data_IF_136791473831
#
_entry.id   IF_136791473831
#
_cell.length_a   1.000
_cell.length_b   1.000
_cell.length_c   1.000
_cell.angle_alpha   90.00
_cell.angle_beta   90.00
_cell.angle_gamma   90.00
#
_symmetry.space_group_name_H-M   'P 1'
#
loop_
_entity.id
_entity.type
_entity.pdbx_description
1 polymer ?
#
# COMPACT_ATOMS: atom_id res chain seq x y z
N UNK A 1 -21.81 123.96 -83.90
CA UNK A 1 -22.43 124.15 -82.29
C UNK A 1 -23.10 123.50 -81.75
N UNK A 2 -24.33 123.01 -82.52
CA UNK A 2 -25.55 122.63 -82.17
C UNK A 2 -24.83 120.80 -82.35
N UNK A 3 -24.12 120.47 -83.60
CA UNK A 3 -23.57 119.03 -83.61
C UNK A 3 -23.14 118.43 -82.47
N UNK A 4 -21.47 119.64 -82.11
CA UNK A 4 -21.10 119.31 -81.26
C UNK A 4 -21.66 119.09 -79.55
N UNK A 5 -23.01 119.69 -79.44
CA UNK A 5 -23.45 119.41 -78.24
C UNK A 5 -23.98 118.02 -78.07
N UNK A 6 -24.78 117.53 -79.13
CA UNK A 6 -25.68 116.22 -79.82
C UNK A 6 -24.40 115.22 -80.02
N UNK A 7 -22.91 115.29 -80.26
CA UNK A 7 -21.96 114.18 -80.34
C UNK A 7 -21.59 113.96 -78.59
N UNK A 8 -21.49 115.43 -77.90
CA UNK A 8 -21.08 115.26 -76.48
C UNK A 8 -22.35 114.75 -75.48
N UNK A 9 -23.86 114.86 -76.11
CA UNK A 9 -24.77 113.99 -75.44
C UNK A 9 -24.88 112.66 -75.43
N UNK A 10 -24.29 112.25 -76.70
CA UNK A 10 -24.09 111.03 -77.03
C UNK A 10 -23.15 109.88 -76.12
N UNK A 11 -22.04 110.93 -76.11
CA UNK A 11 -20.90 110.33 -75.37
C UNK A 11 -20.89 110.19 -73.90
N UNK A 12 -21.57 111.59 -73.38
CA UNK A 12 -22.47 111.09 -72.04
C UNK A 12 -23.09 110.45 -71.69
N UNK A 13 -23.71 109.85 -72.70
CA UNK A 13 -25.04 108.68 -72.91
C UNK A 13 -24.17 107.52 -72.56
N UNK A 14 -23.55 107.02 -73.51
CA UNK A 14 -22.21 105.69 -73.57
C UNK A 14 -21.31 105.89 -72.32
N UNK A 15 -21.19 106.77 -71.66
CA UNK A 15 -20.32 106.61 -70.85
C UNK A 15 -20.92 106.17 -69.36
N UNK A 16 -22.23 107.25 -69.36
CA UNK A 16 -22.97 106.36 -68.44
C UNK A 16 -23.49 105.03 -68.68
N UNK A 17 -24.43 104.42 -69.46
CA UNK A 17 -24.30 103.10 -69.99
C UNK A 17 -23.21 102.09 -69.46
N UNK A 18 -22.13 102.29 -69.55
CA UNK A 18 -20.71 101.90 -69.14
C UNK A 18 -21.13 101.87 -67.70
N UNK A 19 -20.47 103.14 -67.35
CA UNK A 19 -20.11 103.28 -65.90
C UNK A 19 -21.39 102.41 -65.07
N UNK A 20 -22.75 102.01 -65.63
CA UNK A 20 -23.95 101.49 -65.32
C UNK A 20 -23.90 100.20 -65.40
N UNK A 21 -23.02 99.48 -66.25
CA UNK A 21 -22.84 98.15 -66.88
C UNK A 21 -21.68 97.83 -65.75
N UNK A 22 -20.46 98.38 -65.19
CA UNK A 22 -19.57 98.71 -64.34
C UNK A 22 -19.93 98.21 -63.03
N UNK A 23 -20.74 99.15 -62.72
CA UNK A 23 -21.94 98.62 -61.41
C UNK A 23 -22.77 97.40 -61.26
N UNK A 24 -22.99 96.95 -62.49
CA UNK A 24 -23.75 95.38 -62.07
C UNK A 24 -22.44 94.94 -61.98
N UNK A 25 -21.73 94.52 -62.70
CA UNK A 25 -20.43 93.87 -62.94
C UNK A 25 -19.70 93.91 -61.28
N UNK A 26 -19.47 95.12 -61.08
CA UNK A 26 -18.57 95.24 -59.35
C UNK A 26 -20.03 94.54 -58.58
N UNK A 27 -21.33 94.52 -58.56
CA UNK A 27 -22.22 94.22 -57.67
C UNK A 27 -21.99 92.52 -58.17
N UNK A 28 -22.17 92.12 -58.88
CA UNK A 28 -22.35 90.58 -59.41
C UNK A 28 -21.15 89.90 -59.07
N UNK A 29 -19.80 90.75 -58.87
CA UNK A 29 -18.35 90.37 -57.99
C UNK A 29 -18.34 90.10 -56.94
N UNK A 30 -18.88 90.98 -55.77
CA UNK A 30 -18.96 91.10 -54.71
C UNK A 30 -20.59 90.14 -53.92
N UNK A 31 -21.37 90.03 -54.97
CA UNK A 31 -22.03 88.43 -54.77
C UNK A 31 -21.14 87.33 -54.78
N UNK A 32 -20.64 87.28 -55.79
CA UNK A 32 -20.20 85.89 -55.97
C UNK A 32 -18.59 85.28 -55.57
N UNK A 33 -18.19 86.59 -54.64
CA UNK A 33 -17.21 86.48 -53.44
C UNK A 33 -17.72 86.28 -52.27
N UNK A 34 -19.10 87.07 -52.11
CA UNK A 34 -19.51 86.64 -50.70
C UNK A 34 -20.14 85.06 -50.92
N UNK A 35 -20.46 84.65 -51.95
CA UNK A 35 -20.92 83.28 -51.74
C UNK A 35 -19.92 82.44 -51.73
N UNK A 36 -18.79 82.62 -52.57
CA UNK A 36 -17.77 81.99 -51.93
C UNK A 36 -16.40 81.68 -50.73
N UNK A 37 -16.91 83.16 -50.22
CA UNK A 37 -16.57 83.20 -48.97
C UNK A 37 -17.36 81.76 -47.81
N UNK A 38 -18.95 82.10 -48.08
CA UNK A 38 -19.78 81.57 -46.71
C UNK A 38 -19.18 79.85 -47.42
N UNK A 39 -18.69 79.35 -48.84
CA UNK A 39 -18.17 78.25 -48.90
C UNK A 39 -17.17 77.74 -48.28
N UNK A 40 -16.34 78.79 -48.93
CA UNK A 40 -14.94 78.56 -47.53
C UNK A 40 -15.15 78.06 -46.37
N UNK A 41 -15.85 79.16 -45.72
CA UNK A 41 -16.25 79.08 -43.94
C UNK A 41 -17.00 77.75 -44.10
N UNK A 42 -17.41 77.29 -44.85
CA UNK A 42 -18.82 75.87 -44.74
C UNK A 42 -17.85 74.77 -44.79
N UNK A 43 -16.51 74.86 -46.00
CA UNK A 43 -15.94 74.01 -46.23
C UNK A 43 -14.51 73.92 -44.84
N UNK A 44 -14.13 74.64 -44.20
CA UNK A 44 -12.87 74.61 -43.14
C UNK A 44 -13.98 74.26 -41.94
N UNK A 45 -15.57 74.32 -41.55
CA UNK A 45 -15.60 74.53 -40.79
C UNK A 45 -15.82 72.28 -40.83
N UNK A 46 -16.17 71.74 -41.82
CA UNK A 46 -16.30 70.54 -42.03
C UNK A 46 -15.18 69.65 -41.84
N UNK A 47 -13.97 70.30 -42.43
CA UNK A 47 -12.51 70.08 -42.55
C UNK A 47 -12.42 69.63 -40.83
N UNK A 48 -12.22 70.77 -40.01
CA UNK A 48 -11.92 71.30 -38.74
C UNK A 48 -13.32 69.79 -37.88
N UNK A 49 -14.39 69.84 -38.52
CA UNK A 49 -14.99 68.73 -37.81
C UNK A 49 -14.63 66.94 -38.15
N UNK A 50 -14.20 67.09 -39.14
CA UNK A 50 -14.03 65.51 -39.84
C UNK A 50 -12.38 65.46 -39.05
N UNK A 51 -11.18 66.14 -38.71
CA UNK A 51 -9.83 66.23 -38.68
C UNK A 51 -10.09 66.00 -36.71
N UNK A 52 -11.22 66.74 -36.22
CA UNK A 52 -11.15 66.65 -34.85
C UNK A 52 -11.91 64.97 -34.50
N UNK A 53 -12.99 64.66 -35.41
CA UNK A 53 -13.34 63.20 -35.26
C UNK A 53 -11.89 62.25 -35.01
N UNK A 54 -10.95 62.50 -36.60
CA UNK A 54 -10.05 61.49 -36.78
C UNK A 54 -9.12 61.83 -35.73
N UNK A 55 -9.07 62.57 -34.96
CA UNK A 55 -7.96 62.78 -33.69
C UNK A 55 -8.31 62.30 -32.58
N UNK A 56 -9.76 62.35 -31.77
CA UNK A 56 -10.52 62.12 -31.25
C UNK A 56 -10.75 60.34 -31.35
N UNK A 57 -10.76 59.62 -32.33
CA UNK A 57 -10.46 58.36 -32.82
C UNK A 57 -9.04 57.48 -32.77
N UNK A 58 -8.00 58.15 -33.11
CA UNK A 58 -6.43 58.03 -32.58
C UNK A 58 -5.96 58.24 -31.69
N UNK A 59 -6.86 59.19 -30.91
CA UNK A 59 -6.34 58.89 -28.99
C UNK A 59 -7.08 58.05 -28.50
N UNK A 60 -8.14 57.08 -28.78
CA UNK A 60 -8.79 56.42 -28.34
C UNK A 60 -8.22 55.14 -28.32
N UNK A 61 -7.66 55.00 -29.74
CA UNK A 61 -7.16 53.59 -29.86
C UNK A 61 -5.38 53.65 -29.32
N UNK A 62 -4.82 54.64 -29.34
CA UNK A 62 -3.82 55.24 -28.37
C UNK A 62 -4.08 54.20 -26.87
N UNK A 63 -5.04 54.51 -26.35
CA UNK A 63 -5.34 54.81 -24.79
C UNK A 63 -5.85 53.44 -24.79
N UNK A 64 -6.66 52.69 -25.90
CA UNK A 64 -6.94 51.22 -25.35
C UNK A 64 -5.93 49.95 -25.58
N UNK A 65 -4.79 50.76 -26.85
CA UNK A 65 -3.64 49.82 -26.77
C UNK A 65 -2.75 50.00 -25.58
N UNK A 66 -2.77 51.45 -24.80
CA UNK A 66 -1.80 51.44 -23.79
C UNK A 66 -2.48 50.31 -22.87
N UNK A 67 -3.60 50.76 -22.44
CA UNK A 67 -4.67 49.47 -21.38
C UNK A 67 -4.07 48.11 -21.87
N UNK A 68 -4.27 47.59 -22.93
CA UNK A 68 -3.89 46.45 -23.82
C UNK A 68 -2.45 45.90 -23.20
N UNK A 69 -1.62 46.61 -23.16
CA UNK A 69 -0.38 46.63 -23.19
C UNK A 69 0.58 46.23 -21.48
N UNK A 70 -0.53 47.65 -20.95
CA UNK A 70 -0.73 47.04 -18.94
C UNK A 70 -1.17 45.81 -18.79
N UNK A 71 -2.29 45.46 -19.31
CA UNK A 71 -2.77 44.46 -18.68
C UNK A 71 -1.85 43.08 -19.59
N UNK A 72 -1.41 43.07 -20.73
CA UNK A 72 -0.77 41.94 -20.60
C UNK A 72 0.44 42.15 -19.74
N UNK A 73 1.25 43.16 -19.62
CA UNK A 73 2.68 43.03 -18.79
C UNK A 73 2.36 42.77 -17.35
N UNK A 74 1.31 42.72 -16.77
CA UNK A 74 0.68 42.50 -15.63
C UNK A 74 0.13 40.83 -15.18
N UNK A 75 -0.40 40.49 -16.72
CA UNK A 75 -0.24 38.99 -16.67
C UNK A 75 0.67 38.48 -17.38
N UNK A 76 1.63 38.74 -17.74
CA UNK A 76 3.21 38.08 -17.66
C UNK A 76 3.76 38.20 -16.44
N UNK A 77 3.75 39.11 -15.56
CA UNK A 77 4.27 39.62 -13.77
C UNK A 77 3.62 38.08 -12.92
N UNK A 78 2.43 38.01 -13.29
CA UNK A 78 1.56 37.20 -12.77
C UNK A 78 2.65 35.57 -13.06
N UNK A 79 1.51 35.42 -14.27
CA UNK A 79 2.24 34.42 -14.84
C UNK A 79 3.93 33.97 -14.77
N UNK A 80 4.51 34.52 -14.70
CA UNK A 80 5.78 34.81 -14.07
C UNK A 80 6.15 34.31 -12.66
N UNK A 81 5.55 35.19 -11.66
CA UNK A 81 5.18 34.50 -10.77
C UNK A 81 4.85 33.23 -10.06
N UNK A 82 3.69 32.79 -10.58
CA UNK A 82 3.07 31.79 -10.51
C UNK A 82 4.10 30.31 -11.08
N UNK A 83 4.02 30.97 -11.75
CA UNK A 83 5.75 29.59 -12.99
C UNK A 83 6.44 29.39 -12.04
N UNK A 84 7.59 30.38 -11.31
CA UNK A 84 8.74 30.26 -10.33
C UNK A 84 8.26 29.30 -8.84
N UNK A 85 6.96 29.59 -8.78
CA UNK A 85 6.42 29.44 -7.62
C UNK A 85 5.95 27.78 -7.74
N UNK A 86 5.58 27.68 -8.97
CA UNK A 86 5.29 26.42 -9.01
C UNK A 86 6.34 25.24 -9.58
N UNK A 87 7.45 25.92 -10.19
CA UNK A 87 8.71 25.32 -10.30
C UNK A 87 9.57 24.77 -9.20
N UNK A 88 9.34 25.78 -7.67
CA UNK A 88 9.59 25.28 -6.51
C UNK A 88 9.32 24.17 -6.03
N UNK A 89 7.67 24.33 -6.27
CA UNK A 89 7.06 23.44 -5.57
C UNK A 89 7.33 21.86 -6.27
N UNK A 90 7.37 21.88 -7.61
CA UNK A 90 7.63 20.82 -8.17
C UNK A 90 9.08 20.30 -8.03
N UNK A 91 10.05 20.85 -7.64
CA UNK A 91 10.98 20.72 -7.22
C UNK A 91 11.14 19.62 -6.17
N UNK A 92 10.57 21.03 -4.96
CA UNK A 92 10.46 19.73 -3.55
C UNK A 92 9.54 18.63 -3.30
N UNK A 93 8.72 18.58 -4.38
CA UNK A 93 7.93 17.18 -4.35
C UNK A 93 8.98 16.26 -4.70
N UNK A 94 9.56 16.48 -5.81
CA UNK A 94 10.80 15.43 -6.37
C UNK A 94 11.85 14.75 -5.47
N UNK A 95 12.07 15.96 -4.83
CA UNK A 95 12.95 15.56 -3.97
C UNK A 95 12.34 14.99 -2.91
N UNK A 96 11.45 15.14 -2.38
CA UNK A 96 10.31 14.15 -1.28
C UNK A 96 10.09 12.87 -1.66
N UNK A 97 9.65 12.42 -3.56
CA UNK A 97 9.71 11.35 -4.05
C UNK A 97 10.60 10.57 -3.99
N UNK A 98 12.24 11.19 -4.12
CA UNK A 98 13.00 10.60 -3.79
C UNK A 98 13.98 10.13 -2.71
N UNK A 99 13.64 11.42 -1.66
CA UNK A 99 14.02 10.49 -0.46
C UNK A 99 12.93 9.45 0.05
N UNK A 100 11.71 9.39 -0.68
CA UNK A 100 10.85 8.54 0.37
C UNK A 100 11.08 7.09 -0.67
N UNK A 101 11.18 7.19 -1.70
CA UNK A 101 11.66 6.04 -2.43
C UNK A 101 13.13 5.47 -1.88
N UNK A 102 14.12 6.45 -1.56
CA UNK A 102 15.14 5.69 -1.01
C UNK A 102 14.91 5.16 0.39
N UNK A 103 13.97 5.83 1.17
CA UNK A 103 13.48 5.21 2.60
C UNK A 103 12.95 4.12 2.63
N UNK A 104 12.01 3.27 1.18
CA UNK A 104 11.66 2.38 0.88
C UNK A 104 12.27 1.33 0.65
N UNK A 105 13.32 1.55 -0.01
CA UNK A 105 14.18 0.65 -0.56
C UNK A 105 15.28 0.65 1.02
N UNK A 106 15.63 1.34 1.78
CA UNK A 106 15.76 0.25 3.19
C UNK A 106 15.08 -0.22 4.20
N UNK A 107 13.68 0.02 3.52
CA UNK A 107 12.42 -0.62 4.60
C UNK A 107 12.94 -1.69 4.02
N UNK A 108 12.43 -2.37 3.13
CA UNK A 108 12.41 -2.98 2.15
C UNK A 108 14.31 -4.55 2.49
N UNK A 109 15.08 -3.36 2.42
CA UNK A 109 16.14 -4.33 2.83
C UNK A 109 16.11 -4.71 4.39
N UNK A 110 15.70 -4.04 5.17
CA UNK A 110 15.53 -4.11 6.33
C UNK A 110 14.60 -5.42 6.60
N UNK A 111 13.41 -5.16 5.96
CA UNK A 111 12.25 -6.54 6.04
C UNK A 111 13.07 -7.99 5.45
N UNK A 112 13.68 -7.84 3.87
CA UNK A 112 14.50 -8.89 3.68
C UNK A 112 15.65 -9.54 4.63
N UNK A 113 16.25 -8.51 5.43
CA UNK A 113 17.26 -8.88 6.23
C UNK A 113 16.49 -9.90 7.68
N UNK A 114 15.31 -9.07 7.98
CA UNK A 114 14.42 -9.80 9.10
C UNK A 114 14.49 -10.84 8.56
N UNK A 115 13.61 -11.03 7.56
CA UNK A 115 12.64 -12.31 7.08
C UNK A 115 13.84 -13.34 7.14
N UNK A 116 15.10 -13.29 6.56
CA UNK A 116 15.74 -14.23 6.72
C UNK A 116 16.70 -14.64 8.01
N UNK A 117 16.81 -13.62 8.78
CA UNK A 117 16.99 -14.04 10.22
C UNK A 117 15.91 -14.55 10.83
N UNK A 118 14.39 -14.69 10.72
CA UNK A 118 13.38 -15.53 11.35
C UNK A 118 13.50 -17.01 11.09
N UNK A 119 13.52 -16.88 9.24
CA UNK A 119 13.99 -18.36 8.40
C UNK A 119 15.20 -19.08 9.67
N UNK A 120 15.88 -18.76 9.43
CA UNK A 120 17.48 -19.23 10.32
C UNK A 120 17.17 -19.46 11.70
N UNK A 121 16.11 -18.42 12.47
CA UNK A 121 15.82 -18.93 14.01
C UNK A 121 14.80 -19.63 14.00
N UNK A 122 13.90 -20.20 13.14
CA UNK A 122 12.65 -21.44 12.54
C UNK A 122 13.59 -22.64 12.50
N UNK A 123 14.28 -22.25 11.53
CA UNK A 123 15.18 -23.91 11.05
C UNK A 123 15.94 -24.34 12.50
N UNK A 124 16.89 -23.29 13.40
CA UNK A 124 17.49 -23.85 14.58
C UNK A 124 16.20 -24.34 15.75
N UNK A 125 15.13 -23.49 15.44
CA UNK A 125 14.30 -24.02 16.58
C UNK A 125 13.75 -25.14 16.26
N UNK A 126 13.41 -25.47 14.72
CA UNK A 126 13.32 -27.41 14.45
C UNK A 126 14.30 -28.28 14.52
N UNK A 127 15.52 -27.92 14.78
CA UNK A 127 16.53 -28.55 14.76
C UNK A 127 17.02 -28.86 16.59
N UNK A 128 16.42 -27.76 17.38
CA UNK A 128 16.86 -28.21 18.65
C UNK A 128 15.62 -29.04 19.04
N UNK A 129 14.21 -28.97 18.52
CA UNK A 129 12.94 -29.71 18.80
C UNK A 129 13.10 -31.06 18.35
N UNK A 130 14.32 -31.25 17.66
CA UNK A 130 13.68 -32.81 16.50
C UNK A 130 15.48 -33.21 17.70
N UNK A 131 16.34 -32.46 18.03
CA UNK A 131 17.46 -32.97 19.13
C UNK A 131 16.69 -33.12 20.41
N UNK A 132 15.94 -32.64 20.64
CA UNK A 132 15.36 -32.88 21.69
C UNK A 132 14.30 -34.01 22.19
N UNK A 133 13.77 -34.18 20.75
CA UNK A 133 12.64 -35.56 20.54
C UNK A 133 13.53 -36.73 20.42
N UNK A 134 14.59 -36.53 19.71
CA UNK A 134 15.53 -38.13 19.85
C UNK A 134 16.21 -38.05 21.16
N UNK A 135 16.78 -37.21 21.89
CA UNK A 135 16.93 -37.12 23.37
C UNK A 135 16.02 -37.99 23.92
N UNK A 136 14.49 -37.36 24.13
CA UNK A 136 13.63 -38.01 24.70
C UNK A 136 13.21 -39.51 24.65
N UNK A 137 13.23 -39.69 23.13
CA UNK A 137 13.24 -41.05 22.80
C UNK A 137 14.47 -42.15 23.47
N UNK A 138 15.82 -41.20 23.12
CA UNK A 138 16.92 -42.72 23.77
C UNK A 138 16.46 -42.20 25.37
N UNK A 139 15.84 -41.32 25.98
CA UNK A 139 15.62 -41.47 27.54
C UNK A 139 14.95 -42.66 27.54
N UNK A 140 13.81 -42.66 27.26
CA UNK A 140 12.56 -43.32 26.92
C UNK A 140 13.15 -45.23 26.81
N UNK A 141 14.01 -44.98 26.02
CA UNK A 141 14.59 -46.52 25.39
C UNK A 141 15.03 -47.27 26.51
N UNK A 142 16.02 -46.35 27.43
CA UNK A 142 17.19 -46.44 28.50
C UNK A 142 15.99 -46.82 29.62
N UNK A 143 15.24 -46.23 29.74
CA UNK A 143 14.13 -46.42 30.79
C UNK A 143 13.73 -48.08 30.45
N UNK A 144 12.94 -47.98 29.17
CA UNK A 144 12.55 -49.07 29.31
C UNK A 144 13.44 -50.12 29.66
N UNK A 145 14.70 -50.10 28.90
CA UNK A 145 15.88 -51.01 29.09
C UNK A 145 15.93 -51.51 30.85
N UNK A 146 16.39 -50.03 31.28
CA UNK A 146 16.48 -50.33 32.52
C UNK A 146 15.33 -51.13 33.87
N UNK A 147 13.89 -51.21 33.04
CA UNK A 147 12.73 -51.87 33.42
C UNK A 147 13.04 -53.59 33.29
N UNK A 148 13.53 -53.83 32.03
CA UNK A 148 13.75 -55.00 31.61
C UNK A 148 14.96 -55.90 32.74
N UNK A 149 16.48 -54.85 32.35
CA UNK A 149 17.09 -55.33 33.53
C UNK A 149 16.29 -55.66 34.98
N UNK A 150 15.72 -55.24 35.64
CA UNK A 150 15.26 -54.92 36.92
C UNK A 150 14.19 -55.95 37.41
N UNK A 151 13.41 -56.60 35.89
CA UNK A 151 12.58 -57.56 35.76
C UNK A 151 13.58 -59.03 35.96
N UNK A 152 14.38 -59.32 34.99
CA UNK A 152 15.46 -60.29 35.15
C UNK A 152 16.34 -60.48 36.43
N UNK A 153 16.88 -59.09 36.91
CA UNK A 153 17.27 -59.36 38.27
C UNK A 153 16.23 -59.77 39.22
N UNK A 154 15.12 -59.49 39.23
CA UNK A 154 14.30 -60.01 40.22
C UNK A 154 13.87 -61.20 39.69
N UNK A 155 13.44 -61.60 38.64
CA UNK A 155 13.69 -63.25 38.45
C UNK A 155 14.72 -64.09 38.54
N UNK A 156 16.35 -63.66 38.49
CA UNK A 156 17.18 -64.51 38.66
C UNK A 156 17.47 -64.49 40.35
N UNK A 157 17.30 -63.71 41.07
CA UNK A 157 16.99 -63.87 42.58
C UNK A 157 16.15 -64.41 42.92
N UNK A 158 14.44 -64.88 42.28
CA UNK A 158 13.72 -65.89 42.58
C UNK A 158 14.30 -67.54 42.11
N UNK A 159 14.82 -67.16 41.37
CA UNK A 159 15.36 -68.67 41.09
C UNK A 159 16.30 -68.94 41.83
N UNK A 160 17.31 -67.96 42.23
CA UNK A 160 18.60 -68.32 43.30
C UNK A 160 17.94 -68.43 44.43
N UNK A 161 16.71 -68.02 44.87
CA UNK A 161 15.92 -68.24 46.27
C UNK A 161 15.04 -69.65 46.18
N UNK A 162 14.36 -70.26 44.65
CA UNK A 162 14.42 -71.33 44.74
C UNK A 162 15.15 -72.52 44.71
N UNK A 163 16.65 -72.38 44.33
CA UNK A 163 17.83 -73.16 44.03
C UNK A 163 18.28 -73.79 45.79
N UNK A 164 18.11 -72.18 46.53
CA UNK A 164 18.47 -72.53 47.80
C UNK A 164 17.56 -72.94 48.57
N UNK A 165 16.17 -72.74 48.44
CA UNK A 165 14.97 -73.75 49.03
C UNK A 165 15.31 -75.46 48.72
N UNK A 166 15.59 -76.06 47.20
CA UNK A 166 15.64 -77.01 46.62
C UNK A 166 16.92 -77.95 47.44
N UNK A 167 17.83 -77.15 47.10
CA UNK A 167 19.28 -77.41 47.98
C UNK A 167 18.95 -77.49 49.54
N UNK A 168 18.17 -76.92 50.57
CA UNK A 168 17.85 -76.92 51.59
C UNK A 168 16.97 -78.45 52.04
N UNK A 169 15.97 -78.71 50.96
CA UNK A 169 15.15 -79.53 50.66
C UNK A 169 15.93 -81.29 50.81
N UNK A 170 16.97 -80.83 49.42
CA UNK A 170 17.99 -81.97 49.39
C UNK A 170 19.20 -82.40 50.58
N UNK A 171 19.65 -81.28 51.11
CA UNK A 171 20.39 -81.38 52.84
C UNK A 171 19.65 -82.75 53.66
N UNK A 172 17.94 -81.90 53.88
CA UNK A 172 17.47 -82.43 54.79
C UNK A 172 17.04 -84.01 54.01
N UNK A 173 16.69 -84.00 53.03
CA UNK A 173 16.22 -85.25 52.71
C UNK A 173 17.52 -86.22 52.03
N UNK A 174 18.99 -86.06 52.49
CA UNK A 174 19.91 -86.72 52.54
C UNK A 174 20.43 -86.78 53.90
N UNK A 175 20.11 -86.07 54.87
CA UNK A 175 19.95 -85.76 56.46
C UNK A 175 18.80 -87.14 56.61
N UNK A 176 18.06 -87.19 56.10
CA UNK A 176 17.06 -88.37 56.71
C UNK A 176 17.04 -89.69 55.76
N UNK A 177 18.12 -89.33 54.52
CA UNK A 177 18.36 -90.77 54.03
C UNK A 177 19.78 -91.10 54.68
N UNK A 178 20.08 -90.55 55.57
CA UNK A 178 21.58 -91.17 56.66
C UNK A 178 21.02 -91.60 57.64
N UNK A 179 19.68 -91.34 58.59
CA UNK A 179 19.44 -90.98 59.24
C UNK A 179 18.77 -93.14 59.09
N UNK A 180 17.54 -92.93 58.15
CA UNK A 180 17.32 -94.12 57.53
C UNK A 180 18.60 -95.18 57.12
N UNK A 181 19.54 -94.93 56.06
CA UNK A 181 20.79 -95.64 56.45
C UNK A 181 21.16 -96.01 58.16
N UNK A 182 21.16 -95.31 58.87
CA UNK A 182 21.61 -95.90 60.15
C UNK A 182 21.03 -96.31 60.54
N UNK A 183 19.06 -96.63 60.43
CA UNK A 183 18.49 -97.45 60.95
C UNK A 183 17.89 -98.55 59.97
N UNK A 184 18.72 -98.51 58.91
CA UNK A 184 18.88 -99.92 57.69
C UNK A 184 19.74 -100.15 57.23
N UNK A 185 20.83 -100.40 58.26
CA UNK A 185 22.13 -101.03 57.92
C UNK A 185 22.75 -102.16 58.16
N UNK A 186 21.40 -103.17 58.26
CA UNK A 186 21.32 -104.51 58.26
C UNK A 186 20.62 -104.69 56.62
N UNK A 187 21.98 -105.45 55.71
CA UNK A 187 21.51 -105.94 54.33
C UNK A 187 22.10 -105.14 53.32
N UNK A 188 23.34 -105.13 52.97
CA UNK A 188 23.65 -105.20 51.16
C UNK A 188 22.88 -104.78 50.39
N UNK A 189 23.78 -104.15 49.13
CA UNK A 189 24.95 -103.75 48.83
C UNK A 189 24.39 -104.26 47.35
N UNK A 190 25.32 -103.51 46.65
CA UNK A 190 25.34 -103.80 45.01
C UNK A 190 24.62 -103.32 43.71
N UNK A 191 24.60 -102.84 42.73
CA UNK A 191 26.09 -102.66 41.78
C UNK A 191 25.80 -102.28 40.14
N UNK A 192 26.13 -101.33 39.66
CA UNK A 192 26.28 -101.15 38.45
C UNK A 192 25.56 -100.02 38.17
N UNK A 193 26.13 -98.48 36.75
CA UNK A 193 27.10 -98.51 36.09
C UNK A 193 27.10 -97.69 34.95
N UNK A 194 27.93 -96.94 34.04
CA UNK A 194 28.00 -96.60 33.04
C UNK A 194 27.35 -95.15 32.74
N UNK A 195 26.36 -93.99 31.47
CA UNK A 195 27.85 -93.62 30.87
C UNK A 195 26.66 -92.04 30.60
N UNK A 196 27.75 -90.86 30.12
CA UNK A 196 27.64 -90.06 29.25
C UNK A 196 26.31 -89.09 29.24
N UNK A 197 25.62 -88.18 28.87
CA UNK A 197 25.92 -87.14 28.01
C UNK A 197 25.88 -85.31 28.21
N UNK A 198 26.63 -84.39 27.16
CA UNK A 198 26.79 -83.08 27.51
C UNK A 198 25.57 -82.27 27.47
N UNK A 199 26.12 -81.06 28.13
CA UNK A 199 25.83 -79.66 26.99
C UNK A 199 24.64 -79.38 26.72
N UNK A 200 23.94 -78.25 27.64
CA UNK A 200 23.81 -76.80 27.00
C UNK A 200 22.70 -76.35 27.28
N UNK A 201 22.48 -75.08 28.23
CA UNK A 201 21.82 -73.44 28.28
C UNK A 201 21.72 -73.13 26.80
N UNK A 202 20.94 -71.93 26.34
CA UNK A 202 19.96 -71.09 27.09
C UNK A 202 18.63 -70.54 26.39
N UNK A 203 17.85 -70.24 27.48
CA UNK A 203 17.06 -69.00 27.19
C UNK A 203 16.06 -68.60 25.85
N UNK A 204 15.65 -67.69 26.25
CA UNK A 204 14.01 -67.13 25.76
C UNK A 204 13.94 -66.45 24.47
N UNK A 205 12.89 -65.98 23.45
CA UNK A 205 12.28 -64.80 23.55
C UNK A 205 11.55 -64.76 22.38
N UNK A 206 10.59 -63.70 22.42
CA UNK A 206 9.42 -62.87 21.29
C UNK A 206 8.62 -62.74 20.92
N UNK A 207 7.70 -62.18 21.72
CA UNK A 207 6.80 -61.22 21.03
C UNK A 207 7.06 -60.35 19.70
N UNK A 208 6.29 -60.04 18.74
CA UNK A 208 6.66 -59.13 17.55
C UNK A 208 5.32 -58.71 17.45
N UNK A 209 4.98 -57.90 18.32
CA UNK A 209 3.86 -56.89 17.34
C UNK A 209 4.54 -55.95 16.02
N UNK A 210 3.84 -55.89 15.21
CA UNK A 210 4.11 -54.71 13.88
C UNK A 210 2.88 -55.04 12.69
N UNK A 211 1.93 -53.82 12.99
CA UNK A 211 1.16 -53.41 11.75
C UNK A 211 1.06 -51.88 12.54
N UNK A 212 1.90 -51.46 11.47
CA UNK A 212 1.40 -49.82 10.76
C UNK A 212 0.75 -49.68 9.71
N UNK A 213 -0.18 -48.50 9.51
CA UNK A 213 -0.81 -48.28 8.60
C UNK A 213 -1.79 -48.48 7.55
N UNK A 214 -2.92 -48.42 7.76
CA UNK A 214 -3.93 -47.91 6.21
C UNK A 214 -4.99 -47.12 6.96
N UNK A 215 -5.08 -45.89 6.66
CA UNK A 215 -5.62 -45.07 6.87
C UNK A 215 -5.69 -44.15 5.75
N UNK A 216 -6.83 -43.91 4.50
CA UNK A 216 -7.28 -43.16 3.78
C UNK A 216 -8.33 -42.50 3.50
N UNK A 217 -8.45 -41.17 2.78
CA UNK A 217 -9.45 -40.60 3.27
C UNK A 217 -9.04 -39.02 3.95
N UNK A 218 -9.61 -37.76 3.63
CA UNK A 218 -10.25 -37.68 2.57
C UNK A 218 -10.21 -36.05 2.18
N UNK A 219 -10.24 -35.62 1.05
CA UNK A 219 -10.93 -34.08 0.75
C UNK A 219 -11.96 -33.68 1.37
N UNK A 220 -11.90 -32.66 2.02
CA UNK A 220 -13.06 -31.75 2.76
C UNK A 220 -12.68 -30.38 3.07
N UNK A 221 -13.18 -29.76 2.27
CA UNK A 221 -13.26 -27.70 2.49
C UNK A 221 -13.50 -27.44 3.89
N UNK A 222 -12.38 -26.66 4.56
CA UNK A 222 -13.18 -26.31 5.67
C UNK A 222 -14.16 -25.37 6.01
N UNK A 223 -15.15 -25.30 7.01
CA UNK A 223 -15.53 -24.83 7.81
C UNK A 223 -15.42 -23.36 8.39
N UNK A 224 -15.82 -22.11 7.89
CA UNK A 224 -15.67 -20.74 8.56
C UNK A 224 -15.41 -21.01 9.71
N UNK A 225 -14.33 -20.21 10.67
CA UNK A 225 -13.76 -20.31 12.19
C UNK A 225 -14.87 -19.32 12.42
N UNK A 226 -15.19 -19.30 13.78
CA UNK A 226 -16.26 -18.93 14.43
C UNK A 226 -16.04 -17.52 14.72
N UNK A 227 -16.47 -16.23 14.24
CA UNK A 227 -15.80 -14.96 14.61
C UNK A 227 -15.83 -14.90 16.02
N UNK A 228 -14.76 -14.31 16.52
CA UNK A 228 -14.52 -13.79 17.94
C UNK A 228 -15.32 -12.76 18.46
N UNK A 229 -16.66 -12.35 19.05
CA UNK A 229 -17.38 -11.60 19.31
C UNK A 229 -16.67 -10.61 19.99
N UNK A 230 -15.64 -11.38 21.10
CA UNK A 230 -14.74 -9.79 21.42
C UNK A 230 -14.00 -9.31 21.23
N UNK A 231 -12.96 -9.65 19.99
CA UNK A 231 -12.47 -8.71 19.35
C UNK A 231 -13.51 -8.11 18.47
N UNK A 232 -14.13 -8.52 17.52
CA UNK A 232 -15.33 -7.55 17.01
C UNK A 232 -15.65 -6.44 17.84
N UNK A 233 -16.12 -6.86 18.88
CA UNK A 233 -16.57 -5.69 19.95
C UNK A 233 -15.48 -4.81 20.17
N UNK A 234 -14.26 -5.26 20.33
CA UNK A 234 -13.23 -4.14 20.66
C UNK A 234 -12.96 -3.22 19.43
N UNK A 235 -13.21 -3.86 18.29
CA UNK A 235 -12.60 -3.48 16.83
C UNK A 235 -13.80 -2.31 16.44
N UNK A 236 -15.13 -2.79 16.74
CA UNK A 236 -16.12 -1.90 16.82
C UNK A 236 -16.18 -0.70 17.66
N UNK A 237 -15.76 -0.81 18.70
CA UNK A 237 -15.86 0.31 19.52
C UNK A 237 -14.70 1.29 19.67
N UNK A 238 -13.31 0.73 19.24
CA UNK A 238 -12.38 1.60 18.52
C UNK A 238 -12.64 1.92 17.26
N UNK A 239 -13.40 1.76 16.09
CA UNK A 239 -14.37 2.47 15.14
C UNK A 239 -15.08 3.69 15.49
N UNK A 240 -16.00 3.47 16.41
CA UNK A 240 -16.87 4.27 16.79
C UNK A 240 -16.28 5.76 17.53
N UNK A 241 -14.76 5.02 18.64
CA UNK A 241 -14.09 5.83 19.33
C UNK A 241 -13.61 7.03 18.50
N UNK A 242 -12.93 6.33 17.40
CA UNK A 242 -12.54 7.38 16.67
C UNK A 242 -13.01 8.07 16.28
N UNK A 243 -12.12 9.61 16.53
CA UNK A 243 -13.25 10.78 15.49
C UNK A 243 -12.46 11.31 14.38
N UNK A 244 -11.59 10.94 13.97
CA UNK A 244 -10.87 11.05 13.12
C UNK A 244 -11.07 10.41 11.56
N UNK A 245 -11.78 10.87 10.71
CA UNK A 245 -12.34 10.04 9.34
C UNK A 245 -10.93 9.24 8.79
N UNK A 246 -10.27 9.92 8.55
CA UNK A 246 -9.22 9.02 7.81
C UNK A 246 -8.52 7.99 8.43
N UNK A 247 -8.49 7.89 9.83
CA UNK A 247 -8.22 6.91 10.67
C UNK A 247 -9.46 5.88 10.48
N UNK A 248 -10.69 5.95 10.53
CA UNK A 248 -11.97 5.51 10.59
C UNK A 248 -11.68 4.88 8.75
N UNK A 249 -11.69 5.73 7.82
CA UNK A 249 -11.62 5.20 6.53
C UNK A 249 -10.53 3.74 6.13
N UNK A 250 -9.62 3.89 7.16
CA UNK A 250 -8.06 3.07 7.34
C UNK A 250 -8.36 1.58 8.10
N UNK A 251 -9.79 1.56 8.77
CA UNK A 251 -10.64 0.51 9.09
C UNK A 251 -11.06 0.07 8.98
N UNK A 252 -11.87 0.65 7.84
CA UNK A 252 -13.14 -0.17 7.13
C UNK A 252 -12.68 -1.30 6.40
N UNK A 253 -11.12 -1.65 5.95
CA UNK A 253 -11.01 -3.01 5.12
C UNK A 253 -10.67 -3.91 5.82
N UNK A 254 -10.47 -4.12 7.87
CA UNK A 254 -10.02 -4.62 8.61
C UNK A 254 -11.67 -5.15 8.96
N UNK A 255 -13.09 -4.12 9.21
CA UNK A 255 -14.36 -4.53 9.28
C UNK A 255 -14.10 -5.68 8.32
N UNK A 256 -14.43 -5.26 6.85
CA UNK A 256 -14.49 -6.15 6.02
C UNK A 256 -14.04 -7.34 6.34
N UNK A 257 -12.69 -7.59 6.63
CA UNK A 257 -12.23 -9.13 6.63
C UNK A 257 -12.95 -9.89 8.06
N UNK A 258 -13.46 -9.10 8.90
CA UNK A 258 -13.93 -9.35 10.41
C UNK A 258 -15.28 -9.91 10.17
N UNK A 259 -16.20 -9.01 9.32
CA UNK A 259 -17.20 -8.85 9.24
C UNK A 259 -18.02 -9.75 8.10
N UNK A 260 -16.82 -10.25 6.82
CA UNK A 260 -16.89 -10.28 5.75
C UNK A 260 -18.29 -9.80 4.31
N UNK A 261 -17.63 -8.27 4.45
CA UNK A 261 -17.96 -7.29 3.99
C UNK A 261 -17.68 -7.50 2.63
N UNK A 262 -18.64 -7.54 1.58
CA UNK A 262 -18.91 -7.47 0.24
C UNK A 262 -17.74 -6.14 -0.59
N UNK A 263 -17.82 -6.15 -1.56
CA UNK A 263 -17.13 -4.96 -2.13
C UNK A 263 -18.23 -3.57 -2.28
N UNK A 264 -20.00 -3.97 -2.44
CA UNK A 264 -20.86 -2.83 -2.31
C UNK A 264 -20.74 -2.30 -0.48
N UNK A 265 -20.75 -3.01 0.45
CA UNK A 265 -20.95 -3.01 1.74
C UNK A 265 -19.49 -1.97 2.03
N UNK A 266 -18.72 -2.40 2.07
CA UNK A 266 -17.10 -1.39 1.80
C UNK A 266 -17.20 0.33 1.59
N UNK A 267 -17.84 -0.03 0.00
CA UNK A 267 -18.13 1.61 -0.44
C UNK A 267 -19.33 2.32 0.18
N UNK A 268 -20.56 1.75 0.55
CA UNK A 268 -21.46 2.03 1.51
C UNK A 268 -20.84 2.74 2.57
N UNK A 269 -20.06 1.96 3.69
CA UNK A 269 -19.65 2.00 4.48
C UNK A 269 -18.48 3.38 4.39
N UNK A 270 -17.40 3.50 3.61
CA UNK A 270 -16.87 4.45 3.30
C UNK A 270 -17.79 5.77 2.71
N UNK A 271 -18.79 5.68 1.99
CA UNK A 271 -19.24 6.93 2.34
C UNK A 271 -20.36 7.07 2.82
N UNK A 272 -20.80 6.73 4.13
CA UNK A 272 -21.28 7.18 5.54
C UNK A 272 -20.47 7.67 5.67
N UNK A 273 -18.85 7.54 6.11
CA UNK A 273 -18.29 7.96 7.18
C UNK A 273 -17.56 9.68 6.14
N UNK A 274 -17.78 9.91 5.07
CA UNK A 274 -17.30 10.86 3.83
C UNK A 274 -18.52 12.26 4.26
N UNK A 275 -20.17 11.33 4.09
CA UNK A 275 -21.15 12.31 3.96
C UNK A 275 -21.41 13.25 5.07
N UNK A 276 -20.62 12.58 6.32
CA UNK A 276 -20.76 13.73 7.49
C UNK A 276 -19.21 14.20 7.43
#
# INVERSE_FOLDING_TARGET
MQDQTRELATQMKEVRERCESLEEELADAHRLLGERSREGETMRRLLADVEGRAEARVKEMRERMDLAIEERDRAEDEASTIGRRRARESEELKAKVRDLEKALARATEEMDSLSRTEAELRAQNDATAHRAALAQNEVADVRTAMLALRDTLDSAEALAGSLERDKHELRRALGESQQLRAAKSSVQSSRSSLDSTRVNSPAPAKSKNGSLATMAGALGAEPAAPVDYVYLKNVLLQFLEQRDKRLQIQLVPVLGMLLHFDRTDEQKWMAAITAK
#
